data_IF_858255093719
#
_entry.id   IF_858255093719
#
_cell.length_a   1.000
_cell.length_b   1.000
_cell.length_c   1.000
_cell.angle_alpha   90.00
_cell.angle_beta   90.00
_cell.angle_gamma   90.00
#
_symmetry.space_group_name_H-M   'P 1'
#
loop_
_entity.id
_entity.type
_entity.pdbx_description
1 polymer ?
#
# COMPACT_ATOMS: atom_id res chain seq x y z
N UNK A 1 -40.01 12.80 2.81
CA UNK A 1 -39.32 13.66 1.46
C UNK A 1 -38.19 14.31 2.64
N UNK A 2 -37.29 14.19 2.87
CA UNK A 2 -36.31 14.58 3.51
C UNK A 2 -35.35 15.66 2.79
N UNK A 3 -35.20 17.23 3.18
CA UNK A 3 -34.21 17.74 2.57
C UNK A 3 -33.11 17.36 3.69
N UNK A 4 -31.94 17.33 2.31
CA UNK A 4 -30.42 17.37 2.83
C UNK A 4 -30.35 19.58 2.90
N UNK A 5 -30.48 19.39 4.00
CA UNK A 5 -29.83 20.80 4.76
C UNK A 5 -28.37 21.42 3.97
N UNK A 6 -27.93 22.58 3.04
CA UNK A 6 -26.67 22.86 2.81
C UNK A 6 -26.18 23.14 3.92
N UNK A 7 -25.39 22.43 4.51
CA UNK A 7 -23.87 23.01 5.76
C UNK A 7 -23.03 23.93 4.71
N UNK A 8 -22.62 24.83 4.25
CA UNK A 8 -22.19 25.50 3.29
C UNK A 8 -22.17 26.88 3.74
N UNK A 9 -22.36 27.08 5.36
CA UNK A 9 -21.98 28.73 5.81
C UNK A 9 -19.93 28.23 6.03
N UNK A 10 -19.28 29.30 5.50
CA UNK A 10 -17.95 29.75 5.94
C UNK A 10 -18.02 30.27 7.29
N UNK A 11 -17.41 29.50 8.45
CA UNK A 11 -17.30 29.50 9.54
C UNK A 11 -16.47 30.66 9.63
N UNK A 12 -17.00 32.12 10.49
CA UNK A 12 -15.72 32.84 10.68
C UNK A 12 -14.60 32.64 11.74
N UNK A 13 -13.32 32.57 11.10
CA UNK A 13 -11.86 32.26 11.52
C UNK A 13 -11.49 32.72 12.83
N UNK A 14 -12.25 32.67 13.67
CA UNK A 14 -11.90 32.16 15.29
C UNK A 14 -11.56 31.42 16.33
N UNK A 15 -12.61 30.08 15.95
CA UNK A 15 -12.18 28.64 16.59
C UNK A 15 -12.34 27.32 16.21
N UNK A 16 -11.25 27.21 15.32
CA UNK A 16 -10.20 25.91 14.94
C UNK A 16 -8.91 26.34 14.93
N UNK A 17 -8.03 26.26 16.21
CA UNK A 17 -6.77 26.74 15.86
C UNK A 17 -5.48 25.26 16.68
N UNK A 18 -6.49 24.51 15.58
CA UNK A 18 -5.31 23.27 15.50
C UNK A 18 -5.24 22.68 14.31
N UNK A 19 -5.01 23.62 13.09
CA UNK A 19 -4.39 23.60 12.09
C UNK A 19 -3.23 24.04 11.57
N UNK A 20 -1.64 23.30 11.24
CA UNK A 20 -0.39 24.52 12.04
C UNK A 20 -0.78 25.36 10.26
N UNK A 21 -0.42 26.63 10.70
CA UNK A 21 -0.49 27.08 9.32
C UNK A 21 0.72 26.24 8.24
N UNK A 22 -0.07 26.68 7.27
CA UNK A 22 0.63 26.61 5.69
C UNK A 22 1.89 25.56 5.40
N UNK A 23 2.71 27.20 6.00
CA UNK A 23 4.03 26.91 5.71
C UNK A 23 4.80 26.46 7.14
N UNK A 24 4.09 25.55 7.95
CA UNK A 24 4.77 24.69 8.59
C UNK A 24 4.19 23.57 8.94
N UNK A 25 3.40 22.85 7.57
CA UNK A 25 2.59 21.54 7.07
C UNK A 25 3.63 20.86 6.60
N UNK A 26 4.47 19.53 7.13
CA UNK A 26 5.21 18.93 6.18
C UNK A 26 4.51 18.00 5.43
N UNK A 27 4.33 18.65 3.87
CA UNK A 27 4.08 17.78 2.80
C UNK A 27 4.48 16.76 3.00
N UNK A 28 4.34 15.06 2.98
CA UNK A 28 4.60 14.16 2.58
C UNK A 28 3.75 13.27 1.22
N UNK A 29 4.46 12.34 0.17
CA UNK A 29 4.03 11.72 -0.36
C UNK A 29 4.79 10.27 -0.64
N UNK A 30 4.07 9.51 -1.00
CA UNK A 30 4.18 7.70 -0.77
C UNK A 30 4.83 7.55 0.20
N UNK A 31 4.32 8.36 1.45
CA UNK A 31 4.51 7.98 2.92
C UNK A 31 3.81 6.45 3.79
N UNK A 32 4.00 5.86 3.75
CA UNK A 32 3.32 4.30 4.14
C UNK A 32 2.71 4.46 5.69
N UNK A 33 1.33 3.70 5.46
CA UNK A 33 0.52 3.76 6.72
C UNK A 33 0.34 2.31 7.32
N UNK A 34 0.18 1.77 8.21
CA UNK A 34 -0.26 0.64 9.13
C UNK A 34 -0.49 0.85 10.09
N UNK A 35 -1.46 -0.13 10.68
CA UNK A 35 -2.18 -0.15 11.77
C UNK A 35 -1.49 -1.11 12.86
N UNK A 36 -1.21 -1.05 13.75
CA UNK A 36 -0.35 -1.42 15.29
C UNK A 36 -1.54 -1.63 16.24
N UNK A 37 -2.27 -2.21 17.03
CA UNK A 37 -3.41 -2.41 17.95
C UNK A 37 -4.33 -1.41 17.52
N UNK A 38 -4.38 -0.29 18.46
CA UNK A 38 -5.52 0.63 17.98
C UNK A 38 -4.74 1.69 18.00
N UNK A 39 -3.70 1.87 17.08
CA UNK A 39 -2.97 3.25 16.58
C UNK A 39 -2.81 3.01 15.40
N UNK A 40 -2.65 4.09 14.05
CA UNK A 40 -2.29 4.45 13.40
C UNK A 40 -1.32 4.88 12.76
N UNK A 41 0.49 4.08 12.50
CA UNK A 41 1.53 4.51 12.17
C UNK A 41 1.93 5.22 11.00
N UNK A 42 2.77 6.43 10.67
CA UNK A 42 2.92 6.51 9.68
C UNK A 42 4.44 7.21 9.41
N UNK A 43 5.03 6.25 8.54
CA UNK A 43 6.64 7.12 8.09
C UNK A 43 6.99 6.51 6.52
N UNK A 44 8.22 7.14 6.37
CA UNK A 44 8.61 7.22 4.84
C UNK A 44 8.42 8.49 4.13
N UNK A 45 8.62 8.33 2.95
CA UNK A 45 7.57 8.77 1.71
C UNK A 45 8.65 10.45 1.72
N UNK A 46 8.17 10.60 0.32
CA UNK A 46 9.34 11.93 0.13
C UNK A 46 8.68 13.43 0.43
N UNK A 47 9.58 14.14 1.12
CA UNK A 47 9.30 15.32 2.19
C UNK A 47 9.17 16.33 0.65
N UNK A 48 7.99 16.75 0.70
CA UNK A 48 8.28 18.75 -0.38
C UNK A 48 7.97 19.72 1.21
N UNK A 49 8.88 20.21 1.65
CA UNK A 49 8.84 21.16 2.38
C UNK A 49 10.02 21.88 2.92
N UNK A 50 10.33 23.08 2.71
CA UNK A 50 11.20 23.67 3.17
C UNK A 50 10.61 24.45 4.52
N UNK A 51 11.05 24.85 5.28
CA UNK A 51 11.01 25.46 6.97
C UNK A 51 11.52 26.79 6.80
N UNK A 52 10.94 28.17 6.73
CA UNK A 52 10.91 29.28 6.87
C UNK A 52 12.16 29.31 5.33
N UNK A 53 11.96 28.79 4.27
CA UNK A 53 12.12 28.90 2.63
C UNK A 53 13.81 28.18 2.61
N UNK A 54 13.81 27.22 3.60
CA UNK A 54 14.74 26.36 3.71
C UNK A 54 14.73 24.75 4.03
N UNK A 55 15.28 23.70 3.06
CA UNK A 55 15.22 22.63 3.49
C UNK A 55 15.80 22.41 4.61
N UNK A 56 15.09 21.57 5.56
CA UNK A 56 15.82 21.09 6.54
C UNK A 56 16.03 19.59 6.41
N UNK A 57 17.22 19.27 7.06
CA UNK A 57 17.70 17.72 7.07
C UNK A 57 16.80 17.14 8.12
N UNK A 58 15.60 16.26 7.47
CA UNK A 58 14.76 15.77 8.20
C UNK A 58 15.55 14.19 8.80
N UNK A 59 14.63 14.14 10.09
CA UNK A 59 15.16 12.64 10.91
C UNK A 59 13.90 11.75 10.08
N UNK A 60 14.69 10.40 10.02
CA UNK A 60 13.58 9.57 10.02
C UNK A 60 12.74 9.20 11.70
N UNK A 61 11.49 9.51 11.45
CA UNK A 61 10.40 9.45 12.63
C UNK A 61 9.12 8.61 12.55
N UNK A 62 8.65 7.97 13.43
CA UNK A 62 7.66 7.39 13.54
C UNK A 62 6.43 7.85 14.28
N UNK A 63 5.32 8.74 13.32
CA UNK A 63 4.53 9.17 13.65
C UNK A 63 3.05 8.08 14.02
N UNK A 64 2.74 8.45 15.23
CA UNK A 64 1.07 7.69 16.17
C UNK A 64 0.18 8.46 15.66
N UNK A 65 -0.88 8.12 14.93
CA UNK A 65 -1.95 8.96 15.53
C UNK A 65 -2.93 8.27 16.83
N UNK A 66 -3.77 8.69 17.44
CA UNK A 66 -4.26 8.19 18.45
C UNK A 66 -5.71 8.87 17.89
N UNK A 67 -6.91 8.00 17.70
CA UNK A 67 -8.02 8.36 17.17
C UNK A 67 -9.11 8.62 18.64
N UNK A 68 -9.70 9.68 19.00
CA UNK A 68 -10.94 10.07 19.80
C UNK A 68 -12.18 9.31 19.77
N UNK A 69 -12.79 8.65 18.89
CA UNK A 69 -13.71 7.94 18.53
C UNK A 69 -14.36 8.96 17.94
N UNK A 70 -14.44 10.77 17.99
CA UNK A 70 -15.21 11.59 17.56
C UNK A 70 -15.29 12.04 15.94
N UNK A 71 -14.52 11.26 15.03
CA UNK A 71 -13.83 11.47 13.95
C UNK A 71 -12.77 12.55 14.12
N UNK A 72 -11.72 12.75 15.03
CA UNK A 72 -10.83 13.75 15.00
C UNK A 72 -9.82 12.36 16.14
N UNK A 73 -8.38 13.07 16.62
CA UNK A 73 -7.16 12.40 17.14
C UNK A 73 -6.62 13.38 17.35
N UNK A 74 -5.17 12.94 17.97
CA UNK A 74 -4.03 13.47 18.23
C UNK A 74 -2.83 12.86 17.54
N UNK A 75 -2.19 13.42 17.69
CA UNK A 75 -0.51 12.80 16.84
C UNK A 75 0.96 13.10 17.75
N UNK A 76 1.52 11.91 18.09
CA UNK A 76 2.73 11.89 18.52
C UNK A 76 4.02 10.93 18.24
N UNK A 77 4.80 11.43 18.56
CA UNK A 77 6.29 10.30 18.41
C UNK A 77 6.30 9.44 19.95
N UNK A 78 6.21 7.87 19.21
CA UNK A 78 6.05 7.26 20.29
C UNK A 78 7.63 6.65 20.43
N UNK A 79 8.40 7.41 21.29
CA UNK A 79 9.28 7.33 21.78
C UNK A 79 10.03 5.83 21.79
N UNK A 80 9.12 5.21 22.18
CA UNK A 80 9.57 3.67 22.26
C UNK A 80 9.57 2.98 20.81
N UNK A 81 8.66 3.01 19.83
CA UNK A 81 8.72 2.88 18.84
C UNK A 81 10.49 3.29 17.87
N UNK A 82 10.59 4.32 18.05
CA UNK A 82 11.37 5.21 17.44
C UNK A 82 12.95 4.73 17.48
N UNK A 83 13.15 4.25 18.89
CA UNK A 83 14.43 3.48 19.02
C UNK A 83 15.10 2.57 17.84
N UNK A 84 16.26 2.89 16.98
CA UNK A 84 16.77 2.25 16.33
C UNK A 84 16.24 2.45 14.96
N UNK A 85 14.87 3.45 14.69
CA UNK A 85 14.69 4.13 13.15
C UNK A 85 15.53 5.08 12.86
N UNK A 86 16.29 5.63 13.91
CA UNK A 86 17.38 7.17 13.60
C UNK A 86 18.67 6.39 12.49
N UNK A 87 18.55 4.90 12.36
CA UNK A 87 19.60 4.10 11.66
C UNK A 87 19.35 3.85 10.86
N UNK A 88 17.90 4.44 10.15
CA UNK A 88 17.25 3.65 8.66
C UNK A 88 17.05 5.11 7.61
N UNK A 89 17.42 5.38 6.51
CA UNK A 89 17.47 6.10 5.73
C UNK A 89 15.99 6.10 5.52
N UNK A 90 15.39 7.59 5.29
CA UNK A 90 13.76 7.74 4.63
C UNK A 90 14.04 7.02 3.33
N UNK A 91 13.06 6.49 2.83
CA UNK A 91 12.62 5.71 1.98
C UNK A 91 11.25 5.82 1.17
N UNK A 92 10.93 5.47 0.30
CA UNK A 92 9.73 5.56 -0.39
C UNK A 92 9.81 4.17 -1.40
N UNK A 93 8.74 3.64 -1.60
CA UNK A 93 8.32 2.94 -3.07
C UNK A 93 8.44 1.56 -2.86
N UNK A 94 8.86 1.50 -1.52
CA UNK A 94 8.93 -0.24 -0.95
C UNK A 94 7.48 -0.82 -0.74
N UNK A 95 7.60 -1.72 -1.06
CA UNK A 95 6.22 -2.98 -0.40
C UNK A 95 6.32 -2.98 1.18
N UNK A 96 5.12 -2.93 2.08
CA UNK A 96 4.80 -2.80 3.20
C UNK A 96 3.55 -3.83 3.84
N UNK A 97 3.91 -4.17 4.62
CA UNK A 97 2.49 -5.13 5.23
C UNK A 97 2.95 -4.67 7.03
N UNK A 98 2.10 -5.59 7.72
CA UNK A 98 1.86 -5.81 9.20
C UNK A 98 1.76 -7.25 9.08
N UNK A 99 2.43 -8.30 9.57
CA UNK A 99 1.99 -9.84 10.46
C UNK A 99 1.44 -9.30 11.31
N UNK A 100 0.93 -10.48 12.45
CA UNK A 100 0.09 -9.63 14.09
C UNK A 100 1.16 -9.45 15.05
N UNK A 101 2.59 -9.54 14.56
CA UNK A 101 3.44 -8.90 15.60
C UNK A 101 4.45 -8.26 15.43
N UNK A 102 4.85 -8.02 13.96
CA UNK A 102 5.93 -7.14 13.46
C UNK A 102 5.21 -6.68 11.54
N UNK A 103 6.31 -5.37 11.13
CA UNK A 103 6.01 -4.54 10.50
C UNK A 103 7.03 -5.50 9.52
N UNK A 104 6.62 -4.81 8.00
CA UNK A 104 7.70 -5.37 7.01
C UNK A 104 7.82 -4.65 5.92
N UNK A 105 9.02 -3.52 5.64
CA UNK A 105 9.07 -2.59 4.38
C UNK A 105 10.33 -3.13 3.59
N UNK A 106 9.81 -3.44 2.87
CA UNK A 106 10.42 -4.31 1.60
C UNK A 106 10.87 -3.64 0.07
N UNK A 107 12.11 -3.48 0.01
CA UNK A 107 12.71 -2.45 -0.92
C UNK A 107 12.42 -1.22 -0.83
N UNK A 108 12.99 -0.51 -1.97
CA UNK A 108 12.15 1.14 -2.27
C UNK A 108 13.81 1.65 -2.35
N UNK A 109 13.50 2.98 -2.18
CA UNK A 109 14.44 3.96 -2.81
C UNK A 109 14.82 4.64 -1.96
N UNK A 110 16.10 5.37 -1.18
CA UNK A 110 16.22 5.83 0.07
C UNK A 110 16.31 7.57 -0.73
N UNK A 111 15.87 8.60 0.44
CA UNK A 111 15.85 9.95 -0.19
C UNK A 111 17.06 10.77 1.00
N UNK A 112 17.93 10.93 -0.38
CA UNK A 112 19.27 12.29 0.36
C UNK A 112 18.88 13.42 -0.08
N UNK A 113 18.01 14.42 0.45
CA UNK A 113 17.40 15.33 0.32
C UNK A 113 18.68 16.84 0.22
N UNK A 114 20.00 16.20 0.26
CA UNK A 114 20.97 17.37 0.10
C UNK A 114 20.80 17.95 -1.29
N UNK A 115 21.26 16.77 -2.02
CA UNK A 115 21.62 17.51 -3.43
C UNK A 115 20.64 16.36 -4.33
N UNK A 116 19.80 16.52 -4.77
CA UNK A 116 19.31 15.97 -6.64
C UNK A 116 20.43 16.35 -7.31
N UNK A 117 20.99 15.05 -7.48
CA UNK A 117 22.19 14.79 -8.55
C UNK A 117 21.50 14.76 -9.92
N UNK A 118 21.69 15.45 -10.74
CA UNK A 118 21.06 14.92 -11.99
C UNK A 118 21.27 13.47 -13.06
N UNK A 119 22.53 12.81 -12.04
CA UNK A 119 23.24 11.62 -12.49
C UNK A 119 22.79 10.46 -12.13
N UNK A 120 22.53 10.50 -10.88
CA UNK A 120 22.32 9.19 -10.15
C UNK A 120 20.51 9.74 -10.05
N UNK A 121 19.79 8.24 -9.92
CA UNK A 121 18.35 8.49 -9.87
C UNK A 121 18.24 8.24 -8.20
N UNK A 122 17.42 9.35 -7.17
CA UNK A 122 17.32 9.38 -6.19
C UNK A 122 18.25 8.29 -5.13
N UNK A 123 18.75 8.96 -4.18
CA UNK A 123 19.45 7.72 -3.28
C UNK A 123 19.50 6.71 -3.24
N UNK A 124 20.46 5.76 -2.58
CA UNK A 124 20.35 4.99 -2.65
C UNK A 124 19.33 3.76 -2.41
N UNK A 125 19.44 2.75 -3.32
CA UNK A 125 18.79 1.07 -3.29
C UNK A 125 18.45 1.03 -1.89
N UNK A 126 17.47 0.84 -1.60
CA UNK A 126 17.09 0.05 0.27
C UNK A 126 17.14 -1.39 -0.57
N UNK A 127 18.04 -2.08 0.26
CA UNK A 127 18.75 -3.48 -0.50
C UNK A 127 17.61 -4.49 0.89
N UNK A 128 17.17 -5.42 0.35
CA UNK A 128 16.47 -6.40 0.86
C UNK A 128 15.12 -5.69 2.01
N UNK A 129 14.88 -6.19 3.06
CA UNK A 129 13.74 -5.32 3.68
C UNK A 129 14.25 -4.92 5.09
N UNK A 130 13.35 -4.09 6.10
CA UNK A 130 13.52 -3.98 7.00
C UNK A 130 12.32 -4.57 8.18
N UNK A 131 12.49 -4.96 8.78
CA UNK A 131 11.36 -5.30 10.29
C UNK A 131 11.42 -4.79 11.51
N UNK A 132 9.67 -4.62 11.97
CA UNK A 132 9.98 -4.24 13.14
C UNK A 132 9.03 -5.14 13.86
N UNK A 133 9.80 -5.44 15.30
CA UNK A 133 8.75 -6.03 15.85
C UNK A 133 8.40 -5.41 17.10
N UNK A 134 6.72 -5.19 16.61
CA UNK A 134 5.96 -4.59 17.80
C UNK A 134 5.56 -4.97 18.89
N UNK A 135 5.86 -5.96 19.47
CA UNK A 135 5.29 -7.46 20.58
C UNK A 135 5.02 -6.76 22.13
N UNK A 136 4.38 -7.21 22.51
CA UNK A 136 3.71 -6.36 23.90
C UNK A 136 4.90 -5.98 24.93
N UNK A 137 5.86 -7.20 25.42
CA UNK A 137 7.05 -6.78 25.87
C UNK A 137 8.13 -5.74 25.19
N UNK A 138 8.30 -4.67 26.04
CA UNK A 138 9.15 -3.54 25.06
C UNK A 138 10.69 -3.78 25.07
N UNK A 139 10.97 -4.86 25.51
CA UNK A 139 12.43 -5.66 25.51
C UNK A 139 12.81 -6.53 23.93
N UNK A 140 11.72 -6.63 23.51
CA UNK A 140 11.61 -7.38 22.01
C UNK A 140 11.33 -6.26 20.90
N UNK A 141 11.02 -4.84 21.31
CA UNK A 141 11.08 -4.34 20.13
C UNK A 141 11.99 -3.57 19.43
N UNK A 142 12.45 -4.33 17.62
CA UNK A 142 13.54 -3.94 17.55
C UNK A 142 13.70 -3.78 15.88
N UNK A 143 14.20 -3.08 15.43
CA UNK A 143 14.34 -2.65 13.86
C UNK A 143 14.93 -3.58 13.34
N UNK A 144 15.09 -4.39 12.57
CA UNK A 144 16.12 -5.30 11.65
C UNK A 144 15.92 -5.17 10.33
N UNK A 145 17.67 -4.90 10.04
CA UNK A 145 17.56 -4.56 8.71
C UNK A 145 18.41 -6.23 7.87
N UNK A 146 17.63 -6.77 7.07
CA UNK A 146 18.04 -7.81 6.13
C UNK A 146 18.10 -8.06 5.19
N UNK A 147 19.12 -8.16 4.73
CA UNK A 147 19.48 -7.84 3.51
C UNK A 147 20.03 -9.59 2.71
N UNK A 148 19.74 -10.24 2.84
CA UNK A 148 19.73 -11.65 2.35
C UNK A 148 18.06 -12.02 1.85
N UNK A 149 17.57 -11.24 0.93
CA UNK A 149 16.24 -11.36 0.43
C UNK A 149 16.57 -11.60 -0.68
N UNK A 150 15.72 -12.10 -1.87
CA UNK A 150 15.42 -12.66 -2.83
C UNK A 150 16.33 -10.61 -3.82
N UNK A 151 15.73 -9.81 -2.99
CA UNK A 151 16.36 -8.13 -3.46
C UNK A 151 17.98 -8.11 -2.46
N UNK A 152 19.06 -8.58 -3.37
CA UNK A 152 20.14 -8.26 -3.11
C UNK A 152 20.85 -7.03 -2.70
N UNK A 153 22.05 -6.71 -2.10
CA UNK A 153 22.74 -5.54 -1.82
C UNK A 153 23.23 -4.63 -3.43
N UNK A 154 22.92 -5.57 -4.21
CA UNK A 154 22.73 -4.47 -6.06
C UNK A 154 21.11 -4.73 -6.51
N UNK A 155 20.11 -5.07 -5.87
CA UNK A 155 18.89 -5.10 -6.44
C UNK A 155 17.74 -4.55 -5.32
N UNK A 156 16.79 -3.58 -6.00
CA UNK A 156 16.07 -3.59 -5.25
C UNK A 156 14.64 -3.58 -5.72
N UNK A 157 13.42 -3.82 -4.97
CA UNK A 157 12.03 -3.91 -5.54
C UNK A 157 11.49 -2.21 -5.42
N UNK A 158 10.68 -2.11 -6.28
CA UNK A 158 10.14 -1.08 -5.96
C UNK A 158 8.50 -0.97 -6.89
N UNK A 159 7.59 0.33 -6.11
CA UNK A 159 6.32 0.27 -6.39
C UNK A 159 5.27 -1.26 -6.63
N UNK A 160 5.94 -2.42 -5.52
CA UNK A 160 5.28 -3.31 -5.58
C UNK A 160 4.23 -3.69 -4.07
N UNK A 161 3.32 -4.59 -4.07
CA UNK A 161 2.69 -4.18 -3.15
C UNK A 161 3.12 -5.88 -2.42
N UNK A 162 2.89 -5.85 -0.80
CA UNK A 162 3.34 -6.75 0.18
C UNK A 162 2.01 -7.25 0.90
N UNK A 163 1.35 -8.19 0.78
CA UNK A 163 -0.31 -8.71 1.24
C UNK A 163 -0.06 -9.67 2.56
N UNK A 164 0.03 -9.51 4.23
CA UNK A 164 -0.10 -10.64 4.64
C UNK A 164 -1.48 -10.96 4.62
N UNK A 165 -1.08 -12.89 4.92
CA UNK A 165 -1.76 -13.80 4.85
C UNK A 165 -2.14 -14.64 5.21
N UNK A 166 -2.90 -14.66 6.94
CA UNK A 166 -2.86 -15.24 8.27
C UNK A 166 -3.29 -16.18 8.21
N UNK A 167 -3.64 -17.01 7.16
CA UNK A 167 -4.22 -18.25 7.01
C UNK A 167 -3.53 -19.59 6.48
N UNK A 168 -2.46 -19.20 6.29
CA UNK A 168 -1.12 -20.66 5.55
C UNK A 168 -0.15 -20.29 6.93
N UNK A 169 0.80 -21.31 6.84
CA UNK A 169 1.35 -21.58 7.67
C UNK A 169 0.87 -20.78 9.27
N UNK A 170 2.29 -21.23 10.54
CA UNK A 170 1.72 -21.25 11.73
C UNK A 170 1.70 -20.06 11.93
N UNK A 171 2.05 -18.61 11.46
CA UNK A 171 2.03 -17.70 11.69
C UNK A 171 1.86 -16.49 10.26
N UNK A 172 0.89 -17.36 9.36
CA UNK A 172 1.05 -17.12 7.86
C UNK A 172 1.98 -16.55 7.02
N UNK A 173 1.78 -16.20 5.88
CA UNK A 173 2.52 -15.31 4.91
C UNK A 173 2.67 -14.35 4.76
N UNK A 174 3.68 -13.55 4.20
CA UNK A 174 3.70 -12.35 3.63
C UNK A 174 3.78 -12.61 1.95
N UNK A 175 2.68 -12.06 0.91
CA UNK A 175 3.11 -12.43 -0.72
C UNK A 175 3.60 -11.11 -1.05
N UNK A 176 4.96 -10.91 -2.24
CA UNK A 176 4.92 -9.50 -2.90
C UNK A 176 4.55 -10.19 -3.85
N UNK A 177 3.45 -8.96 -4.80
CA UNK A 177 3.00 -9.06 -6.34
C UNK A 177 3.56 -7.71 -6.62
N UNK A 178 3.65 -7.48 -8.03
CA UNK A 178 3.92 -6.73 -8.68
C UNK A 178 5.05 -5.90 -8.37
N UNK A 179 4.95 -4.51 -9.24
CA UNK A 179 6.74 -3.36 -9.27
C UNK A 179 7.69 -4.21 -10.30
N UNK A 180 8.64 -3.15 -9.69
CA UNK A 180 9.74 -3.61 -10.63
C UNK A 180 10.93 -3.98 -9.64
N UNK A 181 11.75 -4.59 -10.41
CA UNK A 181 13.87 -5.06 -9.81
C UNK A 181 14.23 -3.61 -10.56
N UNK A 182 15.06 -2.96 -9.92
CA UNK A 182 16.01 -1.91 -10.22
C UNK A 182 17.47 -2.56 -9.75
N UNK A 183 18.48 -2.56 -10.31
CA UNK A 183 19.66 -2.97 -10.45
C UNK A 183 20.64 -2.15 -10.58
N UNK A 184 21.53 -2.27 -9.40
CA UNK A 184 22.36 -0.97 -9.34
C UNK A 184 23.35 -0.66 -10.76
N UNK A 185 23.66 -2.45 -11.17
CA UNK A 185 24.83 -2.00 -12.71
C UNK A 185 23.64 -1.20 -13.67
N UNK A 186 22.13 -1.23 -13.68
CA UNK A 186 21.27 -1.02 -14.85
C UNK A 186 21.20 0.31 -14.58
N UNK A 187 21.37 0.70 -15.75
CA UNK A 187 20.13 2.24 -15.83
C UNK A 187 18.52 1.83 -16.00
N UNK A 188 17.90 0.72 -15.79
CA UNK A 188 16.76 0.62 -16.71
C UNK A 188 15.59 -0.58 -15.61
N UNK A 189 14.92 -0.57 -15.34
CA UNK A 189 14.14 -1.50 -14.18
C UNK A 189 13.51 -1.93 -15.14
N UNK A 190 13.67 -3.45 -14.56
CA UNK A 190 12.71 -4.50 -15.31
C UNK A 190 10.90 -4.68 -14.46
N UNK A 191 10.12 -4.47 -14.85
CA UNK A 191 8.79 -5.16 -14.35
C UNK A 191 8.62 -6.21 -14.43
N UNK A 192 8.02 -6.81 -12.60
CA UNK A 192 7.82 -8.06 -12.57
C UNK A 192 6.37 -8.80 -13.15
N UNK A 193 6.46 -10.11 -13.64
CA UNK A 193 5.46 -10.68 -14.24
C UNK A 193 5.08 -11.09 -13.14
N UNK A 194 3.59 -11.38 -13.53
CA UNK A 194 2.54 -11.59 -12.25
C UNK A 194 2.18 -13.22 -12.33
N UNK A 195 2.75 -13.96 -12.89
CA UNK A 195 2.98 -15.38 -13.17
C UNK A 195 3.74 -16.47 -12.34
N UNK A 196 4.79 -15.68 -11.31
CA UNK A 196 5.55 -16.14 -9.94
C UNK A 196 5.36 -15.15 -9.33
N UNK A 197 4.67 -15.55 -8.17
CA UNK A 197 4.50 -14.85 -6.93
C UNK A 197 5.69 -15.54 -5.76
N UNK A 198 6.07 -14.36 -4.97
CA UNK A 198 6.99 -14.65 -3.98
C UNK A 198 6.16 -14.55 -2.58
N UNK A 199 7.04 -15.63 -2.05
CA UNK A 199 6.18 -15.48 -0.61
C UNK A 199 7.40 -15.45 0.72
N UNK A 200 7.34 -15.09 1.15
CA UNK A 200 8.49 -14.93 2.59
C UNK A 200 7.37 -15.66 4.19
N UNK A 201 8.03 -16.55 4.81
CA UNK A 201 7.49 -16.52 6.28
C UNK A 201 8.17 -15.45 6.77
N UNK A 202 7.05 -14.62 7.80
CA UNK A 202 7.61 -13.60 8.43
C UNK A 202 8.08 -13.92 10.03
N UNK A 203 8.60 -15.14 10.51
CA UNK A 203 9.04 -16.10 11.31
C UNK A 203 10.25 -16.11 11.11
N UNK A 204 10.68 -17.46 9.77
CA UNK A 204 11.94 -17.91 9.54
C UNK A 204 12.66 -16.90 8.94
N UNK A 205 11.89 -16.08 8.50
CA UNK A 205 12.59 -15.34 6.88
C UNK A 205 12.84 -15.65 5.94
N UNK A 206 12.17 -16.92 5.84
CA UNK A 206 12.30 -18.00 4.78
C UNK A 206 11.65 -17.93 3.14
N UNK A 207 12.44 -17.36 2.05
CA UNK A 207 11.78 -17.09 0.90
C UNK A 207 11.64 -17.87 -0.05
N UNK A 208 10.09 -17.62 -0.87
CA UNK A 208 9.56 -19.15 -1.64
C UNK A 208 9.08 -18.54 -2.50
N UNK A 209 9.36 -18.80 -3.94
CA UNK A 209 8.43 -18.57 -5.01
C UNK A 209 7.20 -19.24 -5.76
N UNK A 210 5.85 -19.05 -6.11
CA UNK A 210 5.62 -20.17 -6.43
C UNK A 210 4.81 -19.42 -7.99
N UNK A 211 4.86 -20.54 -9.21
CA UNK A 211 4.10 -20.29 -10.16
C UNK A 211 2.27 -20.43 -10.18
N UNK A 212 1.90 -19.33 -11.00
CA UNK A 212 0.54 -19.28 -10.94
C UNK A 212 -0.10 -19.84 -12.01
N UNK A 213 -1.18 -19.79 -12.12
CA UNK A 213 -1.91 -20.62 -13.12
C UNK A 213 -3.01 -19.49 -13.36
N UNK A 214 -3.80 -19.83 -14.53
CA UNK A 214 -4.72 -19.24 -15.26
C UNK A 214 -4.37 -17.94 -15.71
N UNK A 215 -5.23 -17.05 -16.23
CA UNK A 215 -4.68 -16.29 -17.29
C UNK A 215 -3.77 -15.07 -16.35
N UNK A 216 -2.49 -14.81 -16.04
CA UNK A 216 -1.77 -13.65 -14.88
C UNK A 216 -1.85 -12.50 -15.70
N UNK A 217 -2.20 -11.62 -15.04
CA UNK A 217 -2.38 -9.97 -14.98
C UNK A 217 -1.24 -10.03 -15.93
N UNK A 218 -1.22 -8.48 -16.84
CA UNK A 218 -0.31 -8.09 -17.15
C UNK A 218 0.81 -7.27 -15.67
N UNK A 219 2.03 -7.48 -16.09
CA UNK A 219 2.76 -6.81 -14.67
C UNK A 219 2.47 -5.12 -14.85
N UNK A 220 2.50 -4.85 -13.42
CA UNK A 220 1.94 -3.62 -12.86
C UNK A 220 2.84 -3.18 -11.76
N UNK A 221 2.76 -1.88 -11.50
CA UNK A 221 3.27 -1.13 -10.47
C UNK A 221 2.29 -0.29 -9.89
N UNK A 222 2.74 0.33 -8.82
CA UNK A 222 1.34 1.10 -8.01
C UNK A 222 -0.10 0.55 -8.32
N UNK A 223 -0.05 -0.45 -8.27
CA UNK A 223 -1.64 -1.10 -7.78
C UNK A 223 -2.05 -0.79 -6.32
N UNK A 224 -3.28 -1.10 -6.10
CA UNK A 224 -3.92 -1.21 -5.03
C UNK A 224 -4.37 -2.86 -4.74
N UNK A 225 -3.47 -3.50 -3.35
CA UNK A 225 -3.68 -4.57 -3.20
C UNK A 225 -4.47 -5.18 -2.28
N UNK A 226 -5.89 -5.77 -1.93
CA UNK A 226 -6.17 -6.19 -0.38
C UNK A 226 -5.94 -7.78 -0.19
N UNK A 227 -6.32 -8.16 0.33
CA UNK A 227 -6.70 -9.57 0.96
C UNK A 227 -7.76 -9.95 1.65
N UNK A 228 -8.77 -10.95 1.12
CA UNK A 228 -9.89 -11.09 1.96
C UNK A 228 -9.79 -12.42 2.25
N UNK A 229 -10.32 -13.34 3.43
CA UNK A 229 -10.67 -14.52 3.80
C UNK A 229 -12.13 -14.95 3.60
N UNK A 230 -12.26 -15.98 2.74
CA UNK A 230 -13.54 -16.53 2.46
C UNK A 230 -14.34 -17.69 3.51
N UNK A 231 -15.29 -18.03 3.08
CA UNK A 231 -16.04 -18.32 4.25
C UNK A 231 -15.78 -20.03 3.62
N UNK A 232 -15.27 -20.39 2.45
CA UNK A 232 -14.96 -21.50 2.20
C UNK A 232 -13.46 -22.02 1.99
N UNK A 233 -12.84 -21.71 3.40
CA UNK A 233 -11.76 -21.40 3.62
C UNK A 233 -10.37 -21.47 2.24
N UNK A 234 -10.59 -20.47 1.85
CA UNK A 234 -9.81 -19.98 0.70
C UNK A 234 -9.40 -18.53 1.09
N UNK A 235 -8.50 -17.50 0.78
CA UNK A 235 -7.99 -16.47 0.54
C UNK A 235 -7.26 -15.76 -0.58
N UNK A 236 -8.77 -14.86 -0.95
CA UNK A 236 -8.31 -14.46 -2.69
C UNK A 236 -7.14 -12.92 -2.13
N UNK A 237 -6.50 -12.17 -2.96
CA UNK A 237 -6.25 -11.27 -3.56
C UNK A 237 -6.33 -10.54 -4.21
N UNK A 238 -6.66 -9.19 -4.17
CA UNK A 238 -7.64 -8.55 -5.00
C UNK A 238 -6.44 -7.53 -5.90
N UNK A 239 -6.72 -7.21 -6.76
CA UNK A 239 -5.29 -5.92 -7.28
C UNK A 239 -6.02 -5.39 -8.46
N UNK A 240 -6.26 -3.65 -7.72
CA UNK A 240 -7.14 -3.00 -8.46
C UNK A 240 -5.78 -2.33 -9.35
N UNK A 241 -5.86 -2.01 -10.73
CA UNK A 241 -4.90 -0.93 -11.42
C UNK A 241 -3.82 -0.82 -11.29
N UNK A 242 -3.06 -0.22 -11.25
CA UNK A 242 -1.79 0.28 -11.70
C UNK A 242 -1.60 0.70 -12.78
N UNK A 243 0.10 0.77 -13.45
CA UNK A 243 0.26 0.80 -14.49
C UNK A 243 1.64 0.12 -14.64
N UNK A 244 2.22 0.39 -16.19
CA UNK A 244 3.47 -0.04 -16.73
C UNK A 244 4.53 0.85 -17.20
N UNK A 245 5.43 1.81 -16.65
CA UNK A 245 6.23 2.33 -17.16
C UNK A 245 5.31 4.07 -17.27
N UNK A 246 4.36 4.25 -16.40
CA UNK A 246 3.56 5.79 -16.34
C UNK A 246 2.95 5.88 -17.91
N UNK A 247 2.59 4.92 -18.70
CA UNK A 247 2.59 4.97 -19.94
C UNK A 247 1.03 4.37 -20.25
N UNK A 248 0.97 3.09 -20.00
CA UNK A 248 0.16 2.39 -19.86
C UNK A 248 -0.66 2.11 -18.33
N UNK A 249 -1.48 2.29 -18.14
CA UNK A 249 -2.66 2.59 -17.19
C UNK A 249 -3.84 1.07 -17.31
N UNK A 250 -3.86 0.67 -15.97
CA UNK A 250 -5.21 -0.42 -15.97
C UNK A 250 -5.81 0.17 -14.96
N UNK A 251 -7.28 -0.25 -15.37
CA UNK A 251 -8.46 -0.14 -14.62
C UNK A 251 -9.29 -1.42 -14.38
N UNK A 252 -8.34 -2.59 -14.48
CA UNK A 252 -8.94 -4.12 -14.13
C UNK A 252 -9.15 -4.31 -12.71
N UNK A 253 -9.72 -5.34 -12.50
CA UNK A 253 -9.45 -6.20 -11.14
C UNK A 253 -8.90 -7.64 -11.60
N UNK A 254 -8.12 -7.99 -10.68
CA UNK A 254 -7.41 -9.50 -10.63
C UNK A 254 -7.81 -10.24 -9.39
N UNK A 255 -8.05 -11.20 -9.37
CA UNK A 255 -8.18 -12.42 -7.86
C UNK A 255 -7.42 -13.36 -8.39
N UNK A 256 -6.38 -13.19 -7.17
CA UNK A 256 -5.57 -14.92 -7.07
C UNK A 256 -5.88 -15.55 -5.76
N UNK A 257 -6.26 -16.66 -6.25
CA UNK A 257 -6.96 -17.43 -5.21
C UNK A 257 -5.90 -18.71 -4.67
N UNK A 258 -6.36 -18.27 -3.11
CA UNK A 258 -5.36 -19.30 -2.51
C UNK A 258 -6.12 -20.54 -1.71
N UNK A 259 -5.42 -21.80 -1.44
CA UNK A 259 -3.98 -22.19 -2.05
C UNK A 259 -4.58 -22.29 -3.75
N UNK A 260 -4.87 -22.48 -4.41
CA UNK A 260 -4.55 -22.67 -5.79
C UNK A 260 -3.93 -21.94 -6.59
N UNK A 261 -3.22 -20.89 -6.07
CA UNK A 261 -2.60 -19.76 -6.94
C UNK A 261 -3.08 -19.85 -8.12
N UNK A 262 -4.42 -19.38 -8.55
CA UNK A 262 -4.83 -19.39 -9.86
C UNK A 262 -5.14 -17.66 -9.95
N UNK A 263 -4.97 -17.50 -11.00
CA UNK A 263 -5.77 -16.28 -11.32
C UNK A 263 -7.15 -15.96 -11.86
N UNK A 264 -7.92 -14.78 -11.68
CA UNK A 264 -9.22 -15.05 -12.33
C UNK A 264 -9.20 -13.80 -12.80
N UNK A 265 -10.13 -12.87 -13.67
CA UNK A 265 -10.31 -11.45 -14.12
C UNK A 265 -11.84 -10.85 -13.82
N UNK A 266 -12.15 -10.32 -13.20
CA UNK A 266 -13.42 -9.87 -12.97
C UNK A 266 -13.70 -8.80 -14.32
N UNK A 267 -14.92 -9.26 -15.10
CA UNK A 267 -15.02 -8.66 -16.33
C UNK A 267 -15.75 -7.27 -16.26
N UNK A 268 -15.04 -6.41 -15.38
CA UNK A 268 -15.51 -4.58 -15.41
C UNK A 268 -14.27 -3.92 -15.25
N UNK A 269 -13.74 -3.28 -15.78
CA UNK A 269 -13.02 -2.02 -15.84
C UNK A 269 -13.37 -1.04 -15.83
N UNK A 270 -12.82 -0.01 -14.54
CA UNK A 270 -12.84 1.31 -14.87
C UNK A 270 -11.52 2.33 -15.44
N UNK A 271 -12.01 3.45 -15.56
CA UNK A 271 -11.05 4.29 -15.57
C UNK A 271 -9.62 4.05 -14.96
N UNK A 272 -8.70 3.81 -16.06
CA UNK A 272 -7.34 3.45 -15.31
C UNK A 272 -6.47 4.65 -13.90
N UNK A 273 -6.22 3.53 -13.25
CA UNK A 273 -6.22 4.47 -11.78
C UNK A 273 -4.53 3.38 -10.98
N UNK A 274 -3.95 4.65 -10.61
CA UNK A 274 -2.45 4.23 -9.97
C UNK A 274 -2.19 4.85 -8.74
N UNK A 275 -1.56 4.54 -8.12
CA UNK A 275 -1.46 5.09 -6.69
C UNK A 275 -2.50 5.51 -5.72
N UNK A 276 -3.38 5.07 -5.90
CA UNK A 276 -4.22 5.21 -5.19
C UNK A 276 -4.08 4.46 -3.24
N UNK A 277 -4.78 5.06 -2.65
CA UNK A 277 -4.90 4.26 -1.04
C UNK A 277 -6.19 3.07 -1.01
N UNK A 278 -6.24 2.31 -0.50
CA UNK A 278 -7.30 1.34 -0.26
C UNK A 278 -7.29 0.41 0.94
N UNK A 279 -8.24 -0.30 1.44
CA UNK A 279 -8.44 -1.24 2.04
C UNK A 279 -10.12 -1.73 1.81
N UNK A 280 -10.00 -2.99 2.68
CA UNK A 280 -11.47 -3.78 2.44
C UNK A 280 -12.02 -2.82 3.94
N UNK A 281 -12.80 -2.18 3.92
CA UNK A 281 -13.67 -1.94 4.62
C UNK A 281 -15.47 -2.79 5.16
N UNK A 282 -15.75 -3.11 6.09
CA UNK A 282 -16.15 -3.52 6.89
C UNK A 282 -16.07 -5.47 6.46
N UNK A 283 -17.34 -5.91 6.17
CA UNK A 283 -16.69 -7.53 5.49
C UNK A 283 -16.29 -8.03 4.45
N UNK A 284 -16.88 -7.19 3.01
CA UNK A 284 -16.53 -7.52 1.96
C UNK A 284 -16.09 -6.39 0.67
N UNK A 285 -16.13 -5.14 1.43
CA UNK A 285 -16.16 -3.90 0.02
C UNK A 285 -14.75 -3.39 0.64
N UNK A 286 -13.92 -3.21 -1.04
CA UNK A 286 -13.11 -2.85 -1.25
C UNK A 286 -13.21 -1.54 -1.39
N UNK A 287 -12.43 -0.36 -0.92
CA UNK A 287 -12.85 1.03 -0.82
C UNK A 287 -11.02 1.40 -1.51
N UNK A 288 -11.66 2.36 -2.12
CA UNK A 288 -10.47 3.18 -2.84
C UNK A 288 -10.30 4.86 -2.80
N UNK A 289 -9.41 5.21 -2.41
CA UNK A 289 -9.23 6.22 -2.31
C UNK A 289 -8.46 7.04 -3.12
N UNK A 290 -8.65 8.54 -3.75
CA UNK A 290 -7.83 9.19 -4.66
C UNK A 290 -6.80 8.36 -5.19
N UNK A 291 -5.75 8.65 -5.87
CA UNK A 291 -5.09 8.22 -7.05
C UNK A 291 -4.92 9.18 -8.28
N UNK A 292 -4.02 8.67 -9.45
CA UNK A 292 -4.01 9.24 -10.84
C UNK A 292 -4.14 8.41 -12.04
N UNK A 293 -4.92 8.85 -12.47
CA UNK A 293 -4.81 8.77 -14.33
C UNK A 293 -3.59 8.32 -15.10
N UNK A 294 -3.00 7.39 -14.38
CA UNK A 294 -1.38 7.22 -15.08
C UNK A 294 -1.17 7.71 -16.60
N UNK A 295 -2.37 7.38 -17.71
CA UNK A 295 -2.51 7.84 -18.90
C UNK A 295 -1.84 9.46 -19.43
N UNK A 296 -2.23 10.23 -18.25
CA UNK A 296 -1.92 11.57 -18.25
C UNK A 296 -1.31 12.15 -18.73
N UNK A 297 -0.48 13.36 -18.80
CA UNK A 297 0.80 13.90 -18.82
C UNK A 297 0.68 14.52 -17.60
N UNK A 298 2.14 14.80 -16.28
CA UNK A 298 2.12 14.88 -15.43
C UNK A 298 1.49 16.25 -14.76
N UNK A 299 1.63 17.13 -16.35
CA UNK A 299 0.85 18.66 -15.75
C UNK A 299 -0.59 18.79 -15.99
N UNK A 300 -1.19 17.95 -16.06
CA UNK A 300 -3.15 17.19 -16.00
C UNK A 300 -3.31 16.53 -14.96
N UNK A 301 -2.42 16.02 -13.98
CA UNK A 301 -2.38 15.11 -12.88
C UNK A 301 -3.49 15.88 -11.75
N UNK A 302 -3.06 16.88 -11.58
CA UNK A 302 -3.98 17.86 -10.64
C UNK A 302 -5.24 18.84 -11.18
N UNK A 303 -5.26 19.16 -12.03
CA UNK A 303 -6.15 19.70 -13.02
C UNK A 303 -7.20 18.82 -13.85
N UNK A 304 -7.16 17.62 -13.53
CA UNK A 304 -8.41 16.83 -13.84
C UNK A 304 -9.24 16.55 -13.15
N UNK A 305 -10.69 16.57 -13.59
CA UNK A 305 -11.42 16.18 -12.18
C UNK A 305 -11.31 14.31 -11.66
N UNK A 306 -11.30 14.11 -11.03
CA UNK A 306 -11.36 12.40 -10.58
C UNK A 306 -12.86 11.93 -11.29
N UNK A 307 -12.77 11.01 -12.17
CA UNK A 307 -13.97 10.54 -12.18
C UNK A 307 -14.93 9.56 -11.11
N UNK A 308 -14.41 9.49 -9.98
CA UNK A 308 -14.78 8.68 -8.96
C UNK A 308 -15.28 10.12 -7.93
N UNK A 309 -16.71 10.13 -7.72
CA UNK A 309 -17.27 11.04 -6.70
C UNK A 309 -16.63 10.76 -5.84
N UNK A 310 -16.04 12.10 -4.78
CA UNK A 310 -15.26 12.35 -3.85
C UNK A 310 -13.38 12.11 -4.25
N UNK A 311 -13.24 11.48 -5.06
CA UNK A 311 -12.43 10.37 -5.27
C UNK A 311 -12.38 8.91 -4.66
N UNK A 312 -13.69 8.43 -4.17
CA UNK A 312 -14.19 7.13 -3.60
C UNK A 312 -14.61 6.26 -4.69
N UNK A 313 -13.81 5.05 -4.66
CA UNK A 313 -14.66 3.79 -5.51
C UNK A 313 -14.99 3.01 -4.13
N UNK A 314 -16.22 2.22 -4.58
CA UNK A 314 -16.79 1.35 -3.82
C UNK A 314 -16.94 0.02 -4.31
N UNK A 315 -16.32 -1.06 -3.91
CA UNK A 315 -16.14 -2.75 -5.00
C UNK A 315 -16.31 -3.62 -4.07
N UNK A 316 -17.62 -4.24 -4.53
CA UNK A 316 -18.22 -5.69 -3.71
C UNK A 316 -17.21 -6.97 -4.04
N UNK A 317 -16.67 -7.39 -3.20
CA UNK A 317 -15.44 -8.30 -3.52
C UNK A 317 -16.01 -9.32 -4.04
N UNK A 318 -17.33 -9.83 -3.99
CA UNK A 318 -18.10 -11.54 -3.69
C UNK A 318 -19.00 -10.87 -4.80
N UNK A 319 -19.30 -10.33 -5.25
CA UNK A 319 -20.53 -9.11 -6.84
C UNK A 319 -19.14 -9.52 -7.76
N UNK A 320 -18.38 -8.91 -7.35
CA UNK A 320 -17.42 -8.27 -8.41
C UNK A 320 -17.95 -7.31 -9.17
N UNK A 321 -18.63 -6.56 -8.15
CA UNK A 321 -19.26 -5.07 -8.80
C UNK A 321 -18.78 -3.48 -8.19
N UNK A 322 -18.91 -2.85 -8.65
CA UNK A 322 -18.72 -1.51 -8.50
C UNK A 322 -20.41 -0.92 -7.79
N UNK A 323 -20.06 -0.29 -6.50
CA UNK A 323 -20.87 0.36 -5.90
C UNK A 323 -21.22 1.65 -5.79
N UNK A 324 -22.10 2.74 -5.65
CA UNK A 324 -22.08 4.03 -5.18
C UNK A 324 -22.15 4.48 -4.04
N UNK A 325 -22.62 3.70 -3.23
CA UNK A 325 -22.79 3.73 -1.70
C UNK A 325 -22.04 2.00 -0.99
N UNK A 326 -21.51 2.49 0.17
CA UNK A 326 -21.01 1.67 1.14
C UNK A 326 -22.46 1.09 1.98
N UNK A 327 -22.45 -0.36 1.88
CA UNK A 327 -23.37 -0.86 2.48
C UNK A 327 -22.89 -2.28 4.01
N UNK A 328 -23.10 -1.48 4.88
CA UNK A 328 -22.52 -1.47 5.94
C UNK A 328 -23.34 -2.88 6.96
N UNK A 329 -24.03 -3.44 6.05
CA UNK A 329 -25.28 -4.64 6.39
C UNK A 329 -24.59 -5.78 4.91
N UNK A 330 -23.70 -5.52 4.46
CA UNK A 330 -22.94 -6.67 3.30
C UNK A 330 -22.79 -7.61 4.40
N UNK A 331 -22.90 -8.69 3.72
CA UNK A 331 -22.34 -10.00 3.65
C UNK A 331 -20.89 -10.41 4.33
N UNK A 332 -20.64 -11.68 5.22
CA UNK A 332 -19.12 -12.13 5.14
C UNK A 332 -18.87 -12.20 3.27
N UNK A 333 -17.45 -11.88 3.90
CA UNK A 333 -16.85 -11.99 2.15
C UNK A 333 -16.73 -13.86 1.70
N UNK A 334 -17.28 -14.06 1.04
CA UNK A 334 -17.23 -15.31 -0.10
C UNK A 334 -17.07 -14.84 -1.00
N UNK A 335 -15.73 -15.99 -1.95
CA UNK A 335 -15.71 -16.35 -3.22
C UNK A 335 -16.71 -15.80 -4.09
N UNK A 336 -15.73 -14.98 -4.51
CA UNK A 336 -16.76 -14.59 -5.97
C UNK A 336 -17.06 -16.74 -7.06
N UNK A 337 -17.96 -16.52 -7.73
CA UNK A 337 -18.49 -17.50 -8.33
C UNK A 337 -17.49 -17.77 -9.67
N UNK A 338 -16.71 -17.11 -9.88
CA UNK A 338 -15.80 -17.58 -10.95
C UNK A 338 -14.35 -18.65 -9.74
N UNK A 339 -14.05 -17.96 -8.65
CA UNK A 339 -13.55 -18.58 -8.22
C UNK A 339 -13.69 -20.30 -7.87
N UNK A 340 -15.30 -20.00 -7.24
CA UNK A 340 -15.55 -21.50 -6.80
C UNK A 340 -15.89 -22.22 -8.00
N UNK A 341 -16.00 -21.75 -9.37
CA UNK A 341 -16.67 -22.89 -9.92
C UNK A 341 -15.12 -23.14 -10.25
N UNK A 342 -13.84 -22.35 -10.46
CA UNK A 342 -12.78 -23.54 -10.89
C UNK A 342 -12.43 -24.36 -9.50
N UNK A 343 -12.54 -24.03 -8.32
CA UNK A 343 -12.18 -25.23 -7.22
C UNK A 343 -13.20 -26.52 -7.70
N UNK A 344 -14.17 -26.23 -7.76
CA UNK A 344 -15.58 -27.31 -8.15
C UNK A 344 -14.83 -28.17 -9.52
N UNK A 345 -14.31 -27.27 -10.55
CA UNK A 345 -13.18 -28.31 -11.87
C UNK A 345 -11.80 -27.58 -11.87
N UNK A 346 -10.79 -28.19 -11.18
CA UNK A 346 -9.77 -27.54 -11.47
C UNK A 346 -9.08 -28.25 -12.55
N UNK A 347 -8.64 -27.56 -13.45
CA UNK A 347 -8.26 -27.51 -14.89
C UNK A 347 -6.67 -28.75 -15.09
#
# INVERSE_FOLDING_TARGET
MGSLLRFCGAQESTEISDTPASIDFVRRTWARALVIDDYLYIDGGTVSQRSQGTYQGHKSELWKFTADGQGGGSWAIDENLNQGQADFHRSHGGAFTSASNSAFYIGGMEETTTAIKPDMPNGGYMSGFVSFNFTSSSQDRVWRNTTEAPYSKSKTLYAASAQYIPKFGSQGLIMILGGAHYDAASTKSNDNAMDIVWLMDPVTRTWYSQQTTGDSPPARRWSCTVGAKSLNDTYEIFIFGGHVDGRIGFGDIWILSLPGFVWARAAYTKTPRAQMGCVVAGRRQLITVGGVDPTLLSSQLLSTKDPLDQGLGIFDLTKLQWKTQYDHDAAAYDSPDVIKSWYDNPE
#
